data_IF_625924356782
#
_entry.id   IF_625924356782
#
_cell.length_a   1.000
_cell.length_b   1.000
_cell.length_c   1.000
_cell.angle_alpha   90.00
_cell.angle_beta   90.00
_cell.angle_gamma   90.00
#
_symmetry.space_group_name_H-M   'P 1'
#
loop_
_entity.id
_entity.type
_entity.pdbx_description
1 polymer ?
#
# COMPACT_ATOMS: atom_id res chain seq x y z
N UNK A 1 -71.88 14.23 -12.64
CA UNK A 1 -71.19 13.80 -10.98
C UNK A 1 -69.71 12.93 -10.85
N UNK A 2 -70.33 11.87 -11.40
CA UNK A 2 -69.46 10.89 -11.66
C UNK A 2 -68.15 10.87 -12.55
N UNK A 3 -67.99 11.52 -13.64
CA UNK A 3 -67.27 11.96 -14.50
C UNK A 3 -65.79 13.28 -14.03
N UNK A 4 -66.34 13.71 -12.56
CA UNK A 4 -65.57 14.25 -12.01
C UNK A 4 -64.86 13.75 -11.23
N UNK A 5 -65.51 13.03 -10.62
CA UNK A 5 -64.67 11.88 -9.00
C UNK A 5 -64.10 11.06 -9.84
N UNK A 6 -63.81 10.35 -10.81
CA UNK A 6 -63.46 9.37 -11.61
C UNK A 6 -62.44 10.21 -11.59
N UNK A 7 -61.70 11.33 -12.08
CA UNK A 7 -60.89 12.09 -12.69
C UNK A 7 -60.22 12.48 -11.92
N UNK A 8 -61.11 12.55 -10.45
CA UNK A 8 -60.35 13.37 -9.22
C UNK A 8 -59.77 12.14 -8.87
N UNK A 9 -60.27 10.50 -8.47
CA UNK A 9 -59.57 9.19 -8.27
C UNK A 9 -58.08 8.89 -8.95
N UNK A 10 -58.66 9.24 -10.04
CA UNK A 10 -57.81 8.74 -11.06
C UNK A 10 -56.52 9.31 -11.03
N UNK A 11 -56.79 11.35 -10.78
CA UNK A 11 -55.60 11.77 -10.38
C UNK A 11 -54.81 11.45 -9.10
N UNK A 12 -55.34 11.29 -7.96
CA UNK A 12 -54.84 10.66 -7.12
C UNK A 12 -53.98 9.71 -6.83
N UNK A 13 -54.17 8.78 -7.58
CA UNK A 13 -54.27 7.48 -7.49
C UNK A 13 -52.71 7.75 -8.43
N UNK A 14 -52.94 8.42 -9.63
CA UNK A 14 -51.67 8.66 -10.56
C UNK A 14 -50.07 9.26 -9.38
N UNK A 15 -50.90 10.35 -8.69
CA UNK A 15 -50.01 11.00 -7.92
C UNK A 15 -49.45 10.32 -7.09
N UNK A 16 -50.60 9.41 -5.94
CA UNK A 16 -49.31 8.36 -5.67
C UNK A 16 -48.26 7.68 -5.76
N UNK A 17 -48.75 6.91 -6.62
CA UNK A 17 -47.86 5.97 -7.65
C UNK A 17 -46.61 6.50 -7.82
N UNK A 18 -46.98 7.78 -8.16
CA UNK A 18 -45.64 8.95 -8.54
C UNK A 18 -44.70 8.81 -7.63
N UNK A 19 -45.40 9.18 -6.66
CA UNK A 19 -44.86 9.91 -5.30
C UNK A 19 -44.37 8.65 -4.82
N UNK A 20 -44.71 7.31 -4.53
CA UNK A 20 -43.88 6.40 -4.16
C UNK A 20 -42.90 5.74 -5.40
N UNK A 21 -43.17 5.49 -6.46
CA UNK A 21 -42.05 5.25 -7.29
C UNK A 21 -40.67 6.38 -7.21
N UNK A 22 -41.51 7.90 -7.21
CA UNK A 22 -40.23 8.93 -6.63
C UNK A 22 -39.51 8.86 -5.86
N UNK A 23 -40.24 8.17 -4.50
CA UNK A 23 -39.36 7.54 -3.34
C UNK A 23 -38.27 6.43 -3.37
N UNK A 24 -38.80 5.32 -3.55
CA UNK A 24 -38.23 4.16 -4.24
C UNK A 24 -36.70 4.44 -5.35
N UNK A 25 -37.10 5.32 -6.28
CA UNK A 25 -36.10 5.67 -7.29
C UNK A 25 -35.17 6.49 -6.35
N UNK A 26 -35.40 7.06 -5.42
CA UNK A 26 -34.58 7.80 -4.50
C UNK A 26 -33.59 7.50 -3.83
N UNK A 27 -34.08 6.50 -2.99
CA UNK A 27 -33.72 5.61 -2.12
C UNK A 27 -32.80 4.21 -2.99
N UNK A 28 -32.66 3.99 -4.26
CA UNK A 28 -32.17 3.05 -4.90
C UNK A 28 -31.17 3.84 -5.69
N UNK A 29 -30.95 5.34 -5.66
CA UNK A 29 -30.07 6.20 -6.31
C UNK A 29 -29.07 6.21 -5.05
N UNK A 30 -29.12 6.70 -3.57
CA UNK A 30 -28.93 6.31 -2.99
C UNK A 30 -28.20 5.59 -2.65
N UNK A 31 -28.72 4.04 -2.20
CA UNK A 31 -28.04 2.90 -2.47
C UNK A 31 -26.93 2.53 -3.11
N UNK A 32 -26.90 2.78 -4.53
CA UNK A 32 -26.53 2.42 -5.36
C UNK A 32 -24.97 3.71 -5.42
N UNK A 33 -25.15 4.97 -4.99
CA UNK A 33 -24.21 6.07 -4.76
C UNK A 33 -22.83 5.34 -3.22
N UNK A 34 -23.39 4.75 -2.78
CA UNK A 34 -23.27 4.47 -1.12
C UNK A 34 -22.20 3.32 -1.81
N UNK A 35 -22.67 2.30 -2.52
CA UNK A 35 -22.10 0.86 -2.94
C UNK A 35 -20.83 1.52 -4.12
N UNK A 36 -21.33 2.51 -5.13
CA UNK A 36 -20.29 3.17 -6.05
C UNK A 36 -18.99 3.68 -4.94
N UNK A 37 -19.24 4.72 -3.85
CA UNK A 37 -18.07 4.95 -2.71
C UNK A 37 -17.34 3.98 -2.36
N UNK A 38 -18.53 2.80 -1.67
CA UNK A 38 -17.45 1.48 -1.00
C UNK A 38 -16.54 0.67 -2.00
N UNK A 39 -16.75 0.48 -3.36
CA UNK A 39 -16.11 -0.20 -4.26
C UNK A 39 -14.73 1.03 -4.63
N UNK A 40 -15.33 2.60 -4.85
CA UNK A 40 -14.24 3.26 -4.65
C UNK A 40 -13.30 3.30 -3.93
N UNK A 41 -13.51 3.46 -2.65
CA UNK A 41 -12.81 3.14 -1.50
C UNK A 41 -11.35 1.90 -1.23
N UNK A 42 -12.42 0.81 -1.53
CA UNK A 42 -11.24 -0.31 -1.86
C UNK A 42 -10.28 0.49 -3.06
N UNK A 43 -10.75 0.49 -4.49
CA UNK A 43 -10.43 0.77 -5.33
C UNK A 43 -9.12 1.55 -4.73
N UNK A 44 -9.25 2.89 -4.25
CA UNK A 44 -7.87 3.45 -4.28
C UNK A 44 -7.21 2.73 -3.18
N UNK A 45 -7.49 2.30 -2.11
CA UNK A 45 -7.01 1.66 -1.12
C UNK A 45 -5.63 0.36 -2.02
N UNK A 46 -6.48 -0.12 -2.76
CA UNK A 46 -5.45 -1.69 -3.38
C UNK A 46 -4.52 -0.67 -4.35
N UNK A 47 -4.86 0.56 -4.98
CA UNK A 47 -4.13 1.24 -6.07
C UNK A 47 -2.89 1.98 -5.23
N UNK A 48 -3.17 2.10 -3.71
CA UNK A 48 -1.93 3.04 -2.88
C UNK A 48 -1.15 1.54 -2.37
N UNK A 49 -1.85 0.56 -2.40
CA UNK A 49 -1.25 -0.75 -1.95
C UNK A 49 0.07 -1.22 -2.80
N UNK A 50 -0.98 -1.48 -4.13
CA UNK A 50 0.28 -1.39 -5.47
C UNK A 50 1.38 -0.81 -5.67
N UNK A 51 1.32 0.92 -5.44
CA UNK A 51 2.36 1.71 -5.11
C UNK A 51 3.07 1.23 -4.49
N UNK A 52 2.56 1.54 -3.22
CA UNK A 52 3.64 0.58 -2.06
C UNK A 52 4.60 -0.12 -2.56
N UNK A 53 3.85 -1.62 -3.25
CA UNK A 53 4.67 -2.43 -3.36
C UNK A 53 5.60 -2.16 -4.59
N UNK A 54 5.32 -1.44 -5.68
CA UNK A 54 6.38 -0.92 -6.87
C UNK A 54 7.32 0.32 -6.12
N UNK A 55 7.16 1.18 -5.38
CA UNK A 55 8.15 2.07 -4.87
C UNK A 55 8.87 1.61 -3.85
N UNK A 56 8.86 0.79 -3.25
CA UNK A 56 9.31 0.00 -1.78
C UNK A 56 9.07 1.03 -0.70
N UNK A 57 7.76 1.46 -1.12
CA UNK A 57 7.41 2.10 0.28
C UNK A 57 6.08 0.86 1.19
N UNK A 58 6.37 -0.33 1.96
CA UNK A 58 4.84 -1.05 1.79
C UNK A 58 4.76 -0.38 3.06
N UNK A 59 3.12 -0.60 3.00
CA UNK A 59 2.41 0.12 4.51
C UNK A 59 2.33 -1.41 5.17
N UNK A 60 2.07 -1.22 6.54
CA UNK A 60 2.40 -1.64 7.78
C UNK A 60 0.87 -1.58 8.93
N UNK A 61 0.67 -2.90 9.64
CA UNK A 61 -0.20 -2.10 10.24
C UNK A 61 -0.07 -1.07 11.24
N UNK A 62 1.15 -0.50 11.43
CA UNK A 62 0.97 0.56 12.65
C UNK A 62 1.00 1.78 11.89
N UNK A 63 0.66 1.69 10.27
CA UNK A 63 0.40 3.05 9.89
C UNK A 63 -1.35 3.10 9.60
N UNK A 64 -1.66 2.18 10.10
CA UNK A 64 -3.49 2.51 10.38
C UNK A 64 -3.31 3.11 11.97
N UNK A 65 -2.57 3.19 12.82
CA UNK A 65 -2.64 3.85 14.09
C UNK A 65 -2.39 5.74 13.83
N UNK A 66 -3.29 6.59 14.57
CA UNK A 66 -2.86 7.63 14.61
C UNK A 66 -3.08 7.93 16.42
N UNK A 67 -1.97 8.67 16.43
CA UNK A 67 -1.50 9.21 17.76
C UNK A 67 -2.15 10.56 18.20
N UNK A 68 -3.56 10.56 18.53
CA UNK A 68 -3.74 11.92 19.17
C UNK A 68 -3.52 11.85 20.61
N UNK A 69 -3.17 13.29 21.65
CA UNK A 69 -3.16 13.84 22.93
C UNK A 69 -3.04 12.42 23.78
N UNK A 70 -1.93 11.72 23.23
CA UNK A 70 -1.25 10.57 24.42
C UNK A 70 -1.97 9.32 23.95
N UNK A 71 -2.55 9.38 23.15
CA UNK A 71 -3.45 7.79 23.41
C UNK A 71 -3.16 7.57 21.81
N UNK A 72 -3.39 6.14 21.43
CA UNK A 72 -3.27 5.45 20.10
C UNK A 72 -4.50 5.09 19.71
N UNK A 73 -4.54 4.96 18.76
CA UNK A 73 -6.06 5.18 17.74
C UNK A 73 -5.91 4.20 16.85
N UNK A 74 -6.53 2.89 16.74
CA UNK A 74 -5.92 1.85 15.86
C UNK A 74 -6.79 1.89 14.72
N UNK A 75 -6.79 2.59 13.64
CA UNK A 75 -7.22 2.23 12.26
C UNK A 75 -7.26 1.02 12.07
N UNK A 76 -8.16 0.43 10.87
CA UNK A 76 -8.11 -0.84 10.20
C UNK A 76 -7.96 -0.21 8.87
N UNK A 77 -7.18 -1.17 8.43
CA UNK A 77 -6.85 -1.87 6.55
C UNK A 77 -8.56 -1.53 5.95
N UNK A 78 -8.66 -0.79 4.87
CA UNK A 78 -9.22 -0.98 4.26
C UNK A 78 -10.68 -1.88 4.21
N UNK A 79 -9.93 -3.10 3.93
CA UNK A 79 -11.04 -3.98 3.44
C UNK A 79 -11.28 -4.90 5.14
N UNK A 80 -10.90 -4.30 6.06
CA UNK A 80 -10.64 -5.22 7.31
C UNK A 80 -11.90 -4.04 8.39
N UNK A 81 -11.66 -2.79 7.70
CA UNK A 81 -12.74 -1.86 8.30
C UNK A 81 -14.00 -2.27 8.04
N UNK A 82 -14.11 -2.73 6.31
CA UNK A 82 -15.68 -3.26 6.23
C UNK A 82 -16.57 -4.61 7.20
N UNK A 83 -15.23 -5.10 7.23
CA UNK A 83 -15.75 -5.84 7.89
C UNK A 83 -16.29 -5.57 9.30
N UNK A 84 -15.77 -5.16 9.83
CA UNK A 84 -15.79 -4.28 11.40
C UNK A 84 -17.31 -3.24 11.51
N UNK A 85 -17.22 -2.33 10.52
CA UNK A 85 -18.70 -1.71 10.14
C UNK A 85 -19.38 -2.26 9.39
N UNK A 86 -19.67 -3.63 9.34
CA UNK A 86 -20.77 -4.47 8.31
C UNK A 86 -20.51 -3.58 7.18
N UNK A 87 -19.73 -3.08 6.59
CA UNK A 87 -20.08 -2.73 5.04
C UNK A 87 -19.70 -3.21 4.30
N UNK A 88 -19.20 -5.26 4.68
CA UNK A 88 -18.34 -6.17 4.15
C UNK A 88 -19.65 -6.66 3.49
N UNK A 89 -21.21 -6.23 3.86
CA UNK A 89 -22.35 -7.21 3.44
C UNK A 89 -22.51 -6.54 1.84
N UNK A 90 -22.87 -5.12 1.89
CA UNK A 90 -22.61 -4.40 0.52
C UNK A 90 -21.69 -4.64 -0.83
N UNK A 91 -20.55 -5.37 0.01
CA UNK A 91 -19.60 -5.57 -1.20
C UNK A 91 -19.81 -6.83 -1.81
N UNK A 92 -20.12 -7.29 -2.72
CA UNK A 92 -20.38 -8.82 -3.37
C UNK A 92 -19.11 -9.12 -2.91
N UNK A 93 -19.93 -11.06 -2.09
CA UNK A 93 -18.83 -11.35 -1.25
C UNK A 93 -17.22 -11.73 -1.55
N UNK A 94 -17.68 -12.59 -3.25
CA UNK A 94 -16.65 -13.38 -3.52
C UNK A 94 -15.62 -11.70 -3.61
N UNK A 95 -15.75 -11.06 -4.25
CA UNK A 95 -14.95 -9.87 -4.17
C UNK A 95 -14.53 -9.11 -2.74
N UNK A 96 -14.99 -8.93 -1.75
CA UNK A 96 -14.99 -8.68 -0.30
C UNK A 96 -13.83 -9.74 -0.12
N UNK A 97 -14.12 -11.34 0.08
CA UNK A 97 -12.95 -12.25 0.00
C UNK A 97 -11.95 -11.99 -0.22
N UNK A 98 -12.00 -11.81 -1.19
CA UNK A 98 -10.33 -11.45 -2.57
C UNK A 98 -9.73 -10.26 -1.40
N UNK A 99 -10.43 -9.39 -1.55
CA UNK A 99 -10.10 -7.89 -1.27
C UNK A 99 -9.14 -8.44 0.13
N UNK A 100 -10.05 -8.90 1.13
CA UNK A 100 -9.50 -9.32 2.71
C UNK A 100 -8.27 -9.90 2.61
N UNK A 101 -8.09 -11.38 1.87
CA UNK A 101 -7.24 -12.00 1.95
C UNK A 101 -5.75 -11.04 1.01
N UNK A 102 -6.15 -10.89 -0.01
CA UNK A 102 -5.00 -9.89 -0.14
C UNK A 102 -4.24 -8.68 0.26
N UNK A 103 -5.78 -7.62 1.25
CA UNK A 103 -4.95 -6.71 1.88
C UNK A 103 -4.31 -7.78 3.04
N UNK A 104 -4.84 -8.38 3.46
CA UNK A 104 -3.31 -9.84 5.04
C UNK A 104 -2.53 -10.54 4.04
N UNK A 105 -2.32 -10.98 2.59
CA UNK A 105 -1.10 -10.99 2.12
C UNK A 105 -0.16 -9.87 1.92
N UNK A 106 -0.84 -8.96 1.48
CA UNK A 106 0.05 -7.80 1.36
C UNK A 106 1.05 -7.12 3.17
N UNK A 107 0.33 -7.00 3.97
CA UNK A 107 0.67 -7.57 5.43
C UNK A 107 1.51 -8.25 5.84
N UNK A 108 1.60 -9.58 5.49
CA UNK A 108 2.15 -10.32 5.82
C UNK A 108 3.39 -10.46 4.86
N UNK A 109 3.55 -9.89 3.64
CA UNK A 109 4.93 -9.85 2.77
C UNK A 109 5.57 -8.63 3.52
N UNK A 110 4.58 -7.67 3.57
CA UNK A 110 5.76 -6.38 4.61
C UNK A 110 6.27 -6.68 5.75
N UNK A 111 5.63 -7.26 6.40
CA UNK A 111 6.30 -7.93 7.98
C UNK A 111 7.35 -8.92 7.38
N UNK A 112 7.18 -9.53 6.60
CA UNK A 112 8.55 -10.59 6.11
C UNK A 112 9.77 -9.79 5.25
N UNK A 113 9.11 -8.86 4.68
CA UNK A 113 9.92 -7.84 3.81
C UNK A 113 11.05 -7.26 4.82
N UNK A 114 10.67 -6.88 5.90
CA UNK A 114 10.99 -5.72 7.15
C UNK A 114 11.97 -6.81 8.17
N UNK A 115 11.32 -8.08 8.54
CA UNK A 115 12.49 -9.06 8.67
C UNK A 115 14.24 -9.31 7.88
N UNK A 116 13.65 -9.80 6.10
CA UNK A 116 14.91 -9.40 5.19
C UNK A 116 15.87 -8.66 5.18
N UNK A 117 14.66 -7.01 5.45
CA UNK A 117 15.59 -6.06 5.68
C UNK A 117 16.70 -5.67 7.24
N UNK A 118 16.22 -6.55 8.14
CA UNK A 118 17.10 -6.60 9.16
C UNK A 118 18.06 -7.64 9.02
N UNK A 119 18.01 -8.73 8.22
CA UNK A 119 18.99 -9.82 7.80
C UNK A 119 20.04 -8.90 6.87
N UNK A 120 19.56 -8.52 5.73
CA UNK A 120 20.50 -7.67 5.01
C UNK A 120 21.13 -6.32 5.76
N UNK A 121 20.78 -5.49 6.59
CA UNK A 121 21.60 -4.74 7.38
C UNK A 121 22.76 -5.59 8.31
N UNK A 122 22.41 -6.36 8.85
CA UNK A 122 23.21 -7.62 9.95
C UNK A 122 24.24 -7.80 8.59
N UNK A 123 24.31 -8.10 7.71
CA UNK A 123 24.96 -8.80 6.47
C UNK A 123 25.97 -7.43 5.85
N UNK A 124 25.31 -6.42 5.62
CA UNK A 124 26.47 -5.31 5.19
C UNK A 124 27.06 -4.64 6.62
N UNK A 125 26.63 -4.90 7.66
CA UNK A 125 27.88 -4.46 8.80
C UNK A 125 28.66 -5.69 9.04
N UNK A 126 28.07 -6.57 8.97
CA UNK A 126 29.29 -7.78 8.95
C UNK A 126 30.33 -8.29 8.05
N UNK A 127 29.85 -7.61 7.06
CA UNK A 127 30.88 -7.42 5.72
C UNK A 127 32.40 -6.21 6.22
N UNK A 128 31.63 -5.46 6.79
CA UNK A 128 32.22 -4.65 7.46
C UNK A 128 33.29 -4.13 6.79
N UNK A 129 32.92 -3.59 5.41
CA UNK A 129 33.65 -2.81 4.37
C UNK A 129 33.53 -1.10 5.03
N UNK A 130 34.53 -0.64 4.80
CA UNK A 130 34.87 0.75 4.87
C UNK A 130 34.10 1.85 4.39
N UNK A 131 32.82 1.31 3.56
CA UNK A 131 31.90 2.01 2.94
C UNK A 131 30.46 2.09 3.56
N UNK A 132 30.24 1.96 4.69
CA UNK A 132 28.78 2.30 5.03
C UNK A 132 29.39 2.33 6.84
N UNK A 133 28.61 3.52 6.82
CA UNK A 133 28.57 4.18 8.23
C UNK A 133 26.84 4.06 8.39
N UNK A 134 26.41 3.26 9.58
CA UNK A 134 25.57 3.16 10.34
C UNK A 134 25.31 3.49 11.41
N UNK A 135 24.30 4.81 11.18
CA UNK A 135 23.63 6.29 11.99
C UNK A 135 22.29 5.09 12.71
N UNK A 136 22.99 5.05 13.98
CA UNK A 136 21.41 4.20 14.86
C UNK A 136 21.28 6.08 15.23
N UNK A 137 19.87 6.26 15.49
CA UNK A 137 19.58 7.59 15.82
C UNK A 137 20.23 8.46 17.03
N UNK A 138 20.85 7.43 18.36
CA UNK A 138 21.58 7.82 19.30
C UNK A 138 23.16 7.44 19.16
N UNK A 139 23.49 7.06 18.06
CA UNK A 139 25.08 6.53 18.09
C UNK A 139 25.32 5.79 16.77
N UNK A 140 26.59 6.85 16.30
CA UNK A 140 26.99 6.90 15.52
C UNK A 140 28.06 5.75 15.69
N UNK A 141 27.63 4.76 14.99
CA UNK A 141 28.56 3.33 14.49
C UNK A 141 29.56 4.10 13.72
N UNK A 142 30.52 3.62 14.35
CA UNK A 142 32.20 3.74 13.99
C UNK A 142 32.88 2.34 13.78
N UNK A 143 32.87 1.81 12.35
CA UNK A 143 33.58 0.92 12.52
C UNK A 143 35.09 1.18 13.12
N UNK A 144 34.94 -0.03 14.71
CA UNK A 144 36.23 -0.22 14.99
C UNK A 144 37.50 -0.96 14.13
N UNK A 145 38.07 -0.12 14.00
CA UNK A 145 39.51 -1.02 13.67
C UNK A 145 39.89 -0.60 14.91
N UNK A 146 40.35 -2.23 15.40
CA UNK A 146 41.12 -2.49 16.71
C UNK A 146 41.82 -1.36 17.55
N UNK A 147 41.95 -0.52 16.98
CA UNK A 147 43.44 0.44 17.14
C UNK A 147 42.92 1.92 17.33
N UNK A 148 41.95 2.20 16.42
CA UNK A 148 41.71 3.68 16.00
C UNK A 148 40.42 3.84 15.64
N UNK A 149 39.32 4.58 16.74
CA UNK A 149 38.12 5.66 16.52
C UNK A 149 38.76 6.55 15.08
N UNK A 150 38.30 6.26 13.85
CA UNK A 150 38.66 7.51 13.27
C UNK A 150 37.06 7.80 13.01
N UNK A 151 36.49 9.40 13.13
CA UNK A 151 35.04 9.84 11.93
C UNK A 151 35.55 9.73 10.94
N UNK A 152 35.28 9.01 9.98
CA UNK A 152 35.17 9.31 8.67
C UNK A 152 34.06 10.00 8.47
N UNK A 153 34.57 11.74 8.19
CA UNK A 153 33.45 12.24 7.73
C UNK A 153 34.37 11.84 5.84
N UNK A 154 33.69 11.69 5.44
CA UNK A 154 34.15 11.18 3.73
C UNK A 154 34.14 12.45 3.12
N UNK A 155 35.45 13.11 3.25
CA UNK A 155 35.99 14.54 2.40
C UNK A 155 35.62 14.99 1.22
N UNK A 156 33.93 15.62 0.78
CA UNK A 156 33.30 15.79 0.00
C UNK A 156 32.17 15.51 -0.40
N UNK A 157 31.44 15.05 0.69
CA UNK A 157 29.80 14.53 0.28
C UNK A 157 29.34 15.83 0.69
N UNK A 158 28.46 16.52 0.13
CA UNK A 158 27.79 17.52 0.68
C UNK A 158 26.03 17.64 0.61
N UNK A 159 25.84 16.61 -0.15
CA UNK A 159 24.39 16.24 0.24
C UNK A 159 24.26 14.63 0.34
N UNK A 160 22.58 14.73 0.37
CA UNK A 160 22.22 13.26 1.19
C UNK A 160 21.00 13.01 -0.12
N UNK A 161 20.93 11.94 -1.11
CA UNK A 161 19.63 11.38 -1.11
C UNK A 161 19.09 10.28 -0.40
N UNK A 162 18.04 10.37 0.01
CA UNK A 162 17.44 9.76 0.87
C UNK A 162 16.19 8.47 0.49
N UNK A 163 16.45 7.68 0.68
CA UNK A 163 15.64 6.37 0.12
C UNK A 163 15.32 5.41 1.35
N UNK A 164 14.22 4.43 0.94
CA UNK A 164 13.82 3.78 2.45
C UNK A 164 14.38 2.29 1.41
N UNK A 165 14.88 1.97 2.94
CA UNK A 165 15.94 0.61 3.17
C UNK A 165 15.12 -0.59 2.32
N UNK A 166 13.98 -0.77 1.86
CA UNK A 166 13.37 -1.53 1.55
C UNK A 166 13.70 -1.41 -0.77
N UNK A 167 14.54 -0.52 -0.69
CA UNK A 167 15.77 -0.15 -1.89
C UNK A 167 16.36 -1.77 -2.31
N UNK A 168 17.02 -1.95 -1.53
CA UNK A 168 18.19 -3.01 -1.23
C UNK A 168 17.61 -4.37 -1.50
N UNK A 169 16.48 -4.65 -1.57
CA UNK A 169 15.09 -5.52 -1.79
C UNK A 169 15.27 -6.12 -3.65
N UNK A 170 15.54 -4.37 -4.04
CA UNK A 170 15.02 -4.44 -5.29
C UNK A 170 16.37 -4.08 -6.24
N UNK A 171 16.73 -5.09 -6.79
CA UNK A 171 17.90 -5.12 -7.52
C UNK A 171 18.27 -3.99 -8.44
N UNK A 172 16.95 -4.11 -9.48
CA UNK A 172 16.68 -3.32 -10.73
C UNK A 172 16.97 -1.57 -10.37
N UNK A 173 15.94 -1.60 -8.97
CA UNK A 173 15.76 -0.50 -8.54
C UNK A 173 17.18 0.19 -7.85
N UNK A 174 17.54 -0.40 -6.80
CA UNK A 174 18.71 -0.33 -6.23
C UNK A 174 19.75 0.50 -7.04
N UNK A 175 20.43 -0.39 -8.27
CA UNK A 175 21.43 -0.24 -9.20
C UNK A 175 21.32 1.30 -10.05
N UNK A 176 19.69 1.76 -10.16
CA UNK A 176 19.38 2.57 -11.06
C UNK A 176 19.43 3.94 -10.33
N UNK A 177 19.09 3.46 -8.80
CA UNK A 177 19.26 4.73 -8.03
C UNK A 177 20.56 5.14 -8.06
N UNK A 178 21.20 3.89 -7.07
CA UNK A 178 22.98 3.94 -6.98
C UNK A 178 23.55 4.90 -8.16
N UNK A 179 23.51 4.46 -8.88
CA UNK A 179 23.90 5.02 -10.87
C UNK A 179 23.62 6.53 -10.56
N UNK A 180 22.61 6.57 -10.34
CA UNK A 180 21.55 8.60 -10.53
C UNK A 180 22.38 9.12 -9.30
N UNK A 181 22.86 8.80 -8.00
CA UNK A 181 23.42 9.07 -6.79
C UNK A 181 25.03 8.99 -7.49
N UNK A 182 25.64 8.34 -8.05
CA UNK A 182 27.07 8.29 -8.58
C UNK A 182 27.28 9.52 -9.31
N UNK A 183 26.86 9.63 -10.80
CA UNK A 183 26.66 10.68 -11.53
C UNK A 183 26.71 12.46 -10.87
N UNK A 184 26.01 12.24 -9.36
CA UNK A 184 25.76 13.68 -8.59
C UNK A 184 27.23 13.59 -8.07
N UNK A 185 27.90 14.89 -8.56
CA UNK A 185 29.17 15.42 -7.36
C UNK A 185 28.89 15.55 -6.06
N UNK A 186 30.17 14.44 -4.90
CA UNK A 186 29.52 14.99 -4.09
C UNK A 186 28.22 14.30 -3.14
N UNK A 187 27.55 13.47 -4.03
CA UNK A 187 26.31 13.08 -3.31
C UNK A 187 26.40 11.28 -2.44
N UNK A 188 25.75 11.76 -1.44
CA UNK A 188 25.57 10.16 -0.67
C UNK A 188 24.18 9.12 -0.93
N UNK A 189 24.04 8.18 -0.83
CA UNK A 189 22.99 7.47 -0.54
C UNK A 189 22.29 7.38 0.43
N UNK A 190 21.05 7.57 1.55
CA UNK A 190 20.83 7.43 2.76
C UNK A 190 19.99 6.49 2.71
N UNK A 191 20.14 5.42 3.17
CA UNK A 191 18.88 4.92 3.28
C UNK A 191 18.66 4.62 5.10
N UNK A 192 16.89 5.10 5.41
CA UNK A 192 16.35 4.90 6.16
C UNK A 192 15.30 3.84 6.50
N UNK A 193 15.28 3.73 7.94
CA UNK A 193 14.03 2.72 8.15
C UNK A 193 12.49 3.32 8.48
N UNK A 194 11.79 3.28 8.20
CA UNK A 194 10.40 3.84 8.44
C UNK A 194 10.67 4.66 10.41
N UNK A 195 10.11 5.39 10.39
CA UNK A 195 9.71 5.82 11.86
C UNK A 195 10.11 7.32 11.60
N UNK A 196 10.02 7.81 13.06
CA UNK A 196 10.21 9.47 13.00
C UNK A 196 10.27 9.56 14.49
N UNK A 197 12.08 9.84 15.12
CA UNK A 197 12.83 9.58 14.08
C UNK A 197 13.01 8.38 13.61
N UNK A 198 13.36 7.84 12.04
CA UNK A 198 14.22 7.06 11.98
C UNK A 198 14.57 5.79 12.95
N UNK A 199 14.78 4.72 12.81
CA UNK A 199 15.44 3.81 13.88
C UNK A 199 16.68 3.26 13.61
N UNK A 200 17.25 3.16 12.44
CA UNK A 200 18.05 2.87 11.51
C UNK A 200 18.43 3.62 9.96
N UNK A 201 19.51 4.02 9.80
CA UNK A 201 19.95 4.91 8.42
C UNK A 201 21.35 3.87 8.00
N UNK A 202 21.30 4.11 6.84
CA UNK A 202 22.55 3.87 6.39
C UNK A 202 23.40 4.78 5.00
N UNK A 203 24.52 4.89 5.00
CA UNK A 203 24.84 5.60 4.07
C UNK A 203 26.17 4.85 3.06
N UNK A 204 25.69 5.02 1.53
CA UNK A 204 26.20 4.81 1.09
C UNK A 204 27.28 5.61 0.10
N UNK A 205 28.56 5.35 0.18
CA UNK A 205 29.71 6.51 -0.64
C UNK A 205 29.39 6.06 -2.20
N UNK A 206 29.42 6.33 -2.73
CA UNK A 206 29.08 5.52 -4.54
C UNK A 206 30.61 5.63 -4.60
N UNK A 207 31.37 7.07 -4.47
CA UNK A 207 32.64 7.17 -4.82
C UNK A 207 34.47 6.54 -3.91
N UNK A 208 33.72 6.49 -3.07
CA UNK A 208 34.44 5.75 -2.00
C UNK A 208 34.83 3.98 -1.48
N UNK A 209 33.83 3.30 -2.65
CA UNK A 209 33.59 1.81 -3.10
C UNK A 209 34.88 0.97 -3.30
N UNK A 210 35.62 0.17 -1.92
CA UNK A 210 36.94 -0.51 -2.19
C UNK A 210 36.38 -1.62 -3.13
N UNK A 211 35.10 -2.15 -3.51
CA UNK A 211 34.93 -3.24 -4.06
C UNK A 211 33.74 -2.41 -5.61
N UNK A 212 34.08 -2.82 -6.53
CA UNK A 212 33.14 -1.92 -7.59
C UNK A 212 32.10 -1.99 -7.26
N UNK A 213 30.60 -1.01 -7.46
CA UNK A 213 29.42 -1.21 -7.47
C UNK A 213 28.74 -2.21 -8.17
N UNK A 214 29.36 -2.63 -8.74
CA UNK A 214 28.67 -4.45 -9.85
C UNK A 214 28.89 -5.37 -8.42
N UNK A 215 30.10 -5.39 -7.96
CA UNK A 215 30.77 -6.74 -7.26
C UNK A 215 29.70 -6.60 -5.62
N UNK A 216 29.71 -5.57 -5.18
CA UNK A 216 28.44 -5.35 -3.49
C UNK A 216 27.20 -5.37 -4.34
N UNK A 217 26.55 -5.17 -5.49
CA UNK A 217 25.23 -5.67 -6.24
C UNK A 217 24.99 -6.82 -6.06
N UNK A 218 26.07 -7.46 -6.64
CA UNK A 218 26.11 -8.98 -7.08
C UNK A 218 25.88 -9.60 -5.76
N UNK A 219 27.14 -9.69 -4.47
CA UNK A 219 27.29 -10.48 -3.04
C UNK A 219 25.65 -9.87 -2.11
N UNK A 220 25.47 -8.49 -2.52
CA UNK A 220 23.95 -8.58 -1.70
C UNK A 220 22.86 -9.37 -2.52
N UNK A 221 22.75 -9.02 -3.86
CA UNK A 221 21.55 -9.92 -4.38
C UNK A 221 21.84 -11.55 -4.28
N UNK A 222 23.26 -12.21 -4.12
CA UNK A 222 23.19 -13.37 -4.21
C UNK A 222 22.75 -13.49 -2.63
N UNK A 223 23.54 -12.60 -1.35
CA UNK A 223 22.77 -13.21 0.04
C UNK A 223 21.11 -12.57 -0.12
N UNK A 224 20.44 -11.69 -0.50
CA UNK A 224 19.10 -11.58 -0.34
C UNK A 224 18.18 -13.13 -0.93
N UNK A 225 18.69 -13.27 -1.79
CA UNK A 225 18.34 -14.96 -2.66
C UNK A 225 18.97 -16.36 -2.14
N UNK A 226 19.91 -16.49 -1.21
CA UNK A 226 20.02 -17.04 -0.23
C UNK A 226 18.85 -17.28 0.65
N UNK A 227 18.55 -15.53 1.37
CA UNK A 227 17.41 -15.84 2.20
C UNK A 227 16.18 -16.21 1.73
N UNK A 228 15.72 -15.46 0.78
CA UNK A 228 14.63 -16.06 0.11
C UNK A 228 14.59 -15.79 -1.03
N UNK A 229 14.77 -17.45 -1.94
CA UNK A 229 14.57 -17.11 -3.48
C UNK A 229 13.85 -16.88 -4.02
N UNK A 230 12.67 -16.55 -3.21
CA UNK A 230 10.80 -16.46 -4.24
C UNK A 230 10.65 -15.07 -3.93
N UNK A 231 10.97 -14.11 -2.63
CA UNK A 231 10.86 -12.78 -2.44
C UNK A 231 10.44 -11.76 -3.97
N UNK A 232 10.99 -12.19 -5.15
CA UNK A 232 10.74 -11.06 -6.41
C UNK A 232 9.63 -11.78 -7.18
N UNK A 233 9.48 -13.37 -7.21
CA UNK A 233 8.04 -14.06 -7.55
C UNK A 233 6.71 -13.77 -6.40
N UNK A 234 7.17 -13.70 -5.01
CA UNK A 234 6.01 -13.24 -4.41
C UNK A 234 5.37 -12.12 -4.70
N UNK A 235 6.25 -10.89 -4.47
CA UNK A 235 5.81 -9.31 -4.51
C UNK A 235 5.49 -9.28 -6.38
N UNK A 236 5.61 -9.99 -6.86
CA UNK A 236 5.05 -9.70 -8.47
C UNK A 236 3.92 -10.54 -8.72
N UNK A 237 3.74 -11.73 -7.62
CA UNK A 237 2.06 -12.10 -7.90
C UNK A 237 0.87 -11.54 -6.76
N UNK A 238 1.75 -10.46 -6.20
CA UNK A 238 0.82 -9.63 -5.42
C UNK A 238 0.47 -8.26 -6.13
N UNK A 239 1.33 -8.16 -6.72
CA UNK A 239 0.97 -6.84 -8.13
C UNK A 239 0.01 -7.45 -8.78
N UNK A 240 0.07 -8.12 -9.46
CA UNK A 240 -0.75 -9.26 -10.53
C UNK A 240 -1.94 -9.44 -10.11
N UNK A 241 -2.47 -9.73 -8.55
CA UNK A 241 -3.53 -9.93 -8.05
C UNK A 241 -3.87 -9.02 -7.50
N UNK A 242 -3.73 -7.54 -7.47
CA UNK A 242 -3.95 -6.15 -6.98
C UNK A 242 -4.67 -5.79 -8.13
N UNK A 243 -3.93 -5.92 -9.81
CA UNK A 243 -4.41 -5.52 -10.72
C UNK A 243 -5.38 -6.26 -11.04
N UNK A 244 -5.83 -7.61 -10.83
CA UNK A 244 -6.94 -8.33 -10.97
C UNK A 244 -8.31 -8.05 -10.84
N UNK A 245 -7.72 -7.85 -8.77
CA UNK A 245 -9.26 -6.96 -8.52
C UNK A 245 -9.53 -5.83 -8.65
N UNK A 246 -8.39 -5.12 -9.16
CA UNK A 246 -8.42 -3.01 -9.26
C UNK A 246 -9.42 -3.32 -10.35
N UNK A 247 -9.29 -4.04 -11.62
CA UNK A 247 -10.28 -4.29 -12.66
C UNK A 247 -11.35 -4.61 -11.99
N UNK A 248 -11.90 -5.62 -11.03
CA UNK A 248 -13.68 -5.89 -11.11
C UNK A 248 -13.47 -4.76 -9.93
N UNK A 249 -13.04 -3.98 -9.50
CA UNK A 249 -13.32 -3.35 -8.53
C UNK A 249 -14.10 -1.82 -9.39
N UNK A 250 -13.18 -1.63 -10.23
CA UNK A 250 -13.96 -0.79 -11.21
C UNK A 250 -14.76 -0.80 -12.18
N UNK A 251 -15.28 -2.21 -12.54
CA UNK A 251 -16.32 -2.99 -12.92
C UNK A 251 -17.58 -2.36 -12.29
N UNK A 252 -17.25 -3.09 -11.42
CA UNK A 252 -18.58 -3.08 -9.87
C UNK A 252 -18.84 -1.74 -9.66
N UNK A 253 -17.74 -0.68 -9.88
CA UNK A 253 -17.95 0.86 -9.29
C UNK A 253 -18.64 1.35 -10.02
N UNK A 254 -18.74 1.43 -11.77
CA UNK A 254 -19.54 1.67 -12.70
C UNK A 254 -21.03 0.80 -12.75
N UNK A 255 -20.98 -0.01 -12.14
CA UNK A 255 -22.58 -0.95 -12.36
C UNK A 255 -22.42 -1.93 -11.08
N UNK A 256 -22.72 -1.09 -10.05
CA UNK A 256 -22.49 -1.46 -8.66
C UNK A 256 -23.94 -2.77 -8.73
N UNK A 257 -24.97 -2.73 -9.48
CA UNK A 257 -26.09 -2.97 -9.14
C UNK A 257 -26.27 -3.45 -10.61
N UNK A 258 -26.32 -5.29 -10.77
CA UNK A 258 -26.44 -5.69 -12.14
C UNK A 258 -27.49 -5.34 -12.82
N UNK A 259 -27.99 -4.87 -14.01
CA UNK A 259 -29.10 -4.05 -14.41
C UNK A 259 -30.50 -5.09 -14.36
N UNK A 260 -30.53 -6.64 -14.11
CA UNK A 260 -31.18 -7.63 -14.35
C UNK A 260 -31.99 -7.60 -13.03
N UNK A 261 -30.88 -7.33 -11.74
CA UNK A 261 -31.14 -7.23 -10.36
C UNK A 261 -31.79 -5.80 -10.53
N UNK A 262 -31.53 -5.10 -10.65
CA UNK A 262 -32.24 -3.45 -10.61
C UNK A 262 -34.21 -3.92 -11.46
N UNK A 263 -34.12 -4.56 -12.21
CA UNK A 263 -35.24 -4.59 -12.65
C UNK A 263 -35.98 -5.35 -12.17
N UNK A 264 -35.54 -7.04 -11.91
CA UNK A 264 -35.98 -7.89 -10.90
C UNK A 264 -36.78 -7.51 -9.50
N UNK A 265 -35.43 -6.70 -8.41
CA UNK A 265 -36.03 -5.80 -7.96
C UNK A 265 -37.09 -5.35 -7.27
N UNK A 266 -37.10 -4.29 -8.68
CA UNK A 266 -38.08 -3.44 -8.81
C UNK A 266 -39.41 -4.04 -9.07
N UNK A 267 -39.39 -5.48 -9.74
CA UNK A 267 -40.09 -6.01 -10.26
C UNK A 267 -41.17 -6.91 -8.97
N UNK A 268 -40.12 -7.37 -8.17
CA UNK A 268 -40.94 -8.00 -6.53
C UNK A 268 -40.90 -7.22 -5.78
N UNK A 269 -40.55 -5.82 -5.65
CA UNK A 269 -40.97 -5.30 -4.56
C UNK A 269 -42.20 -4.38 -5.02
N UNK A 270 -42.69 -4.57 -6.51
CA UNK A 270 -43.79 -3.51 -6.54
C UNK A 270 -44.95 -4.59 -6.72
N UNK A 271 -45.29 -6.30 -6.17
CA UNK A 271 -45.84 -7.14 -6.22
C UNK A 271 -45.76 -8.16 -4.63
N UNK A 272 -44.87 -6.96 -3.40
CA UNK A 272 -44.89 -7.65 -2.02
C UNK A 272 -45.25 -6.62 -1.19
#
# INVERSE_FOLDING_TARGET
MDTILTSFLTSLIVSLVTFVLGLKAGKNQSDRKYLQDLYKKLHVHFRDLKGGLISNRYKRWQDYREISKGNTIQYYPVAKEFEYSGDSIYVHKKIMNVAKDLERDCLVFESKSSHLIEDVHSYIISQSLELFLDELTDSTYQKKDKSNIETVNPTGCNSYMTYSYYLLLDKDAFVKELNYVTEKNNCAMKLVTRGNPPTRSLTIYPKSLAVTSADFIEQLTNFIVSKDPKYQEEKSKLIKRIDKLDRKLIKNAKNPTGFWETVVGAFVDLFS
#
